data_IF_383229674604
#
_entry.id   IF_383229674604
#
_cell.length_a   1.000
_cell.length_b   1.000
_cell.length_c   1.000
_cell.angle_alpha   90.00
_cell.angle_beta   90.00
_cell.angle_gamma   90.00
#
_symmetry.space_group_name_H-M   'P 1'
#
loop_
_entity.id
_entity.type
_entity.pdbx_description
1 polymer ?
#
# COMPACT_ATOMS: atom_id res chain seq x y z
N UNK A 1 21.77 -90.04 -21.60
CA UNK A 1 22.83 -90.58 -22.82
C UNK A 1 22.42 -88.88 -23.81
N UNK A 2 23.85 -89.05 -24.47
CA UNK A 2 24.72 -88.86 -24.77
C UNK A 2 25.16 -87.70 -25.30
N UNK A 3 26.44 -87.51 -24.96
CA UNK A 3 27.55 -86.89 -25.76
C UNK A 3 27.73 -85.63 -27.08
N UNK A 4 28.22 -84.33 -27.38
CA UNK A 4 29.40 -84.34 -27.59
C UNK A 4 29.32 -83.76 -29.04
N UNK A 5 30.38 -83.21 -29.36
CA UNK A 5 31.07 -82.39 -30.74
C UNK A 5 30.44 -81.23 -30.74
N UNK A 6 30.66 -79.93 -30.70
CA UNK A 6 31.97 -79.17 -31.17
C UNK A 6 32.49 -79.06 -32.63
N UNK A 7 32.29 -77.74 -33.06
CA UNK A 7 33.01 -77.04 -33.83
C UNK A 7 33.03 -77.54 -35.37
N UNK A 8 32.11 -76.61 -36.34
CA UNK A 8 33.36 -75.40 -37.07
C UNK A 8 32.92 -74.86 -37.80
N UNK A 9 32.49 -73.75 -37.98
CA UNK A 9 32.05 -72.61 -39.23
C UNK A 9 32.74 -70.81 -38.69
N UNK A 10 33.88 -71.14 -39.16
CA UNK A 10 34.59 -70.07 -38.70
C UNK A 10 34.35 -69.32 -40.00
N UNK A 11 33.79 -67.69 -39.93
CA UNK A 11 33.99 -66.99 -41.22
C UNK A 11 33.51 -65.42 -40.72
N UNK A 12 34.55 -64.26 -40.23
CA UNK A 12 35.23 -63.15 -40.99
C UNK A 12 33.73 -62.04 -40.17
N UNK A 13 34.37 -61.21 -39.10
CA UNK A 13 34.46 -60.01 -38.43
C UNK A 13 34.82 -58.86 -39.87
N UNK A 14 33.41 -58.16 -39.80
CA UNK A 14 34.42 -56.52 -39.56
C UNK A 14 32.98 -55.62 -38.63
N UNK A 15 34.16 -55.13 -37.77
CA UNK A 15 34.00 -53.94 -37.24
C UNK A 15 33.73 -52.67 -37.66
N UNK A 16 33.40 -52.06 -38.14
CA UNK A 16 32.84 -50.83 -38.25
C UNK A 16 32.32 -50.15 -39.93
N UNK A 17 31.07 -49.20 -39.63
CA UNK A 17 31.08 -48.50 -40.91
C UNK A 17 29.16 -47.65 -39.68
N UNK A 18 29.46 -47.37 -39.31
CA UNK A 18 28.39 -46.14 -38.78
C UNK A 18 28.85 -44.88 -39.51
N UNK A 19 28.23 -44.12 -40.54
CA UNK A 19 28.42 -42.74 -41.47
C UNK A 19 27.96 -41.78 -40.70
N UNK A 20 29.10 -41.19 -39.94
CA UNK A 20 29.39 -39.81 -38.84
C UNK A 20 28.79 -38.42 -39.55
N UNK A 21 28.62 -38.58 -40.53
CA UNK A 21 28.11 -37.52 -41.59
C UNK A 21 26.48 -37.29 -41.54
N UNK A 22 25.48 -37.63 -41.14
CA UNK A 22 24.61 -37.12 -40.77
C UNK A 22 23.98 -36.76 -39.61
N UNK A 23 24.59 -35.58 -40.19
CA UNK A 23 24.12 -34.20 -39.55
C UNK A 23 23.51 -33.60 -38.04
N UNK A 24 24.43 -33.27 -37.15
CA UNK A 24 23.46 -32.47 -36.28
C UNK A 24 22.89 -31.36 -36.69
N UNK A 25 23.13 -30.61 -38.31
CA UNK A 25 22.43 -29.86 -38.92
C UNK A 25 20.61 -30.07 -39.17
N UNK A 26 20.75 -31.23 -39.23
CA UNK A 26 19.22 -31.80 -39.61
C UNK A 26 18.65 -32.00 -38.59
N UNK A 27 18.62 -32.49 -37.46
CA UNK A 27 18.60 -32.42 -36.20
C UNK A 27 18.39 -30.84 -35.21
N UNK A 28 18.79 -30.28 -35.59
CA UNK A 28 18.98 -28.25 -34.99
C UNK A 28 18.09 -27.89 -36.11
N UNK A 29 18.04 -28.52 -37.49
CA UNK A 29 16.48 -27.76 -38.16
C UNK A 29 15.39 -28.29 -38.01
N UNK A 30 14.78 -29.83 -37.68
CA UNK A 30 13.71 -30.20 -36.85
C UNK A 30 13.57 -29.73 -35.56
N UNK A 31 14.50 -29.38 -34.80
CA UNK A 31 14.17 -28.76 -33.76
C UNK A 31 14.01 -27.23 -33.36
N UNK A 32 14.16 -26.49 -34.65
CA UNK A 32 13.67 -25.72 -34.87
C UNK A 32 12.64 -25.30 -35.52
N UNK A 33 11.78 -26.15 -35.52
CA UNK A 33 10.55 -25.79 -36.44
C UNK A 33 9.25 -26.43 -35.78
N UNK A 34 9.30 -27.21 -34.88
CA UNK A 34 8.68 -27.79 -33.82
C UNK A 34 8.63 -26.28 -32.58
N UNK A 35 9.53 -25.30 -32.88
CA UNK A 35 9.23 -24.30 -31.59
C UNK A 35 9.06 -22.74 -32.10
N UNK A 36 7.83 -23.05 -33.43
CA UNK A 36 7.49 -21.77 -33.92
C UNK A 36 6.03 -21.73 -33.56
N UNK A 37 5.10 -22.00 -33.08
CA UNK A 37 3.66 -22.13 -33.02
C UNK A 37 3.42 -22.60 -31.52
N UNK A 38 3.81 -22.28 -30.50
CA UNK A 38 2.80 -21.88 -29.07
C UNK A 38 1.87 -20.62 -29.14
N UNK A 39 1.07 -20.35 -29.92
CA UNK A 39 0.18 -18.66 -29.48
C UNK A 39 0.41 -18.51 -27.61
N UNK A 40 0.86 -17.77 -27.43
CA UNK A 40 1.08 -17.26 -26.15
C UNK A 40 0.11 -16.59 -25.41
N UNK A 41 -0.79 -17.17 -25.28
CA UNK A 41 -2.15 -16.53 -25.13
C UNK A 41 -2.03 -15.52 -23.58
N UNK A 42 -0.99 -14.75 -23.64
CA UNK A 42 -0.68 -14.10 -22.40
C UNK A 42 -0.50 -12.62 -22.65
N UNK A 43 -1.89 -11.94 -23.47
CA UNK A 43 -2.55 -10.75 -23.08
C UNK A 43 -3.20 -10.04 -21.86
N UNK A 44 -3.66 -11.59 -21.05
CA UNK A 44 -4.39 -11.28 -19.69
C UNK A 44 -3.25 -10.86 -18.88
N UNK A 45 -2.44 -11.33 -18.54
CA UNK A 45 -1.42 -11.08 -17.62
C UNK A 45 -0.79 -9.94 -17.56
N UNK A 46 -1.23 -8.60 -18.17
CA UNK A 46 -0.49 -7.04 -17.71
C UNK A 46 -0.80 -6.25 -17.45
N UNK A 47 -2.27 -6.47 -17.20
CA UNK A 47 -3.49 -5.47 -16.80
C UNK A 47 -3.61 -6.13 -15.07
N UNK A 48 -3.23 -6.85 -14.95
CA UNK A 48 -3.74 -7.77 -13.56
C UNK A 48 -1.98 -7.62 -12.69
N UNK A 49 -1.45 -7.08 -13.34
CA UNK A 49 0.63 -7.04 -12.66
C UNK A 49 0.63 -5.46 -12.20
N UNK A 50 -0.44 -4.61 -12.58
CA UNK A 50 -0.56 -3.20 -12.17
C UNK A 50 -1.85 -2.41 -11.25
N UNK A 51 -2.71 -3.60 -10.59
CA UNK A 51 -3.39 -3.15 -10.21
C UNK A 51 -3.34 -2.35 -8.66
N UNK A 52 -2.45 -2.68 -8.43
CA UNK A 52 -2.19 -2.04 -6.92
C UNK A 52 -1.66 -0.54 -6.86
N UNK A 53 -0.58 -0.67 -7.92
CA UNK A 53 0.18 0.72 -8.74
C UNK A 53 -0.99 1.78 -9.12
N UNK A 54 -2.19 0.82 -10.24
CA UNK A 54 -2.69 2.19 -10.53
C UNK A 54 -4.12 2.50 -8.82
N UNK A 55 -4.14 1.85 -8.26
CA UNK A 55 -5.08 2.04 -6.93
C UNK A 55 -4.18 3.48 -6.55
N UNK A 56 -3.06 3.22 -6.30
CA UNK A 56 -2.37 4.18 -5.45
C UNK A 56 -2.30 5.50 -6.56
N UNK A 57 -2.08 5.10 -7.58
CA UNK A 57 -1.65 6.55 -8.83
C UNK A 57 -3.55 7.24 -8.55
N UNK A 58 -4.21 6.26 -8.37
CA UNK A 58 -5.43 6.72 -8.57
C UNK A 58 -5.76 7.90 -7.03
N UNK A 59 -5.14 7.39 -6.00
CA UNK A 59 -5.78 8.30 -4.97
C UNK A 59 -4.31 9.14 -4.69
N UNK A 60 -3.28 9.75 -5.40
CA UNK A 60 -2.45 10.56 -5.70
C UNK A 60 -3.84 11.22 -6.67
N UNK A 61 -3.90 10.65 -7.99
CA UNK A 61 -4.62 11.69 -8.13
C UNK A 61 -6.35 12.39 -7.71
N UNK A 62 -6.74 11.65 -6.82
CA UNK A 62 -8.10 11.42 -5.68
C UNK A 62 -7.72 13.31 -5.39
N UNK A 63 -6.52 13.41 -4.45
CA UNK A 63 -6.50 14.44 -3.36
C UNK A 63 -6.44 15.89 -4.47
N UNK A 64 -5.98 16.28 -6.06
CA UNK A 64 -6.41 17.29 -6.75
C UNK A 64 -7.91 17.33 -7.25
N UNK A 65 -8.20 16.16 -7.53
CA UNK A 65 -9.80 16.24 -8.29
C UNK A 65 -10.24 16.31 -6.57
N UNK A 66 -10.40 16.50 -5.42
CA UNK A 66 -11.16 16.67 -4.10
C UNK A 66 -11.08 17.95 -3.76
N UNK A 67 -9.94 18.09 -3.55
CA UNK A 67 -9.20 19.78 -3.52
C UNK A 67 -10.20 20.53 -4.37
N UNK A 68 -10.11 20.56 -5.61
CA UNK A 68 -10.39 21.29 -6.79
C UNK A 68 -12.42 21.10 -6.88
N UNK A 69 -13.17 20.21 -6.64
CA UNK A 69 -14.17 19.91 -5.95
C UNK A 69 -14.84 20.84 -4.81
N UNK A 70 -14.02 20.83 -4.01
CA UNK A 70 -14.62 21.41 -2.41
C UNK A 70 -14.32 22.90 -3.08
N UNK A 71 -12.93 23.33 -3.46
CA UNK A 71 -12.92 25.01 -3.79
C UNK A 71 -13.90 25.30 -4.59
N UNK A 72 -14.46 24.86 -5.80
CA UNK A 72 -15.59 25.81 -5.90
C UNK A 72 -17.19 25.09 -5.91
N UNK A 73 -16.83 24.59 -4.33
CA UNK A 73 -18.18 24.21 -3.33
C UNK A 73 -19.52 24.79 -3.33
N UNK A 74 -19.77 25.62 -4.76
CA UNK A 74 -20.87 26.36 -4.77
C UNK A 74 -22.32 26.09 -5.41
N UNK A 75 -21.82 24.63 -6.03
CA UNK A 75 -23.01 23.48 -5.77
C UNK A 75 -23.05 22.24 -5.27
N UNK A 76 -24.31 21.73 -4.76
CA UNK A 76 -24.61 20.98 -3.97
C UNK A 76 -23.80 19.19 -4.65
N UNK A 77 -24.16 19.31 -5.98
CA UNK A 77 -23.31 18.04 -7.18
C UNK A 77 -21.90 17.84 -6.83
N UNK A 78 -21.01 18.87 -6.24
CA UNK A 78 -19.65 19.17 -6.44
C UNK A 78 -19.13 18.23 -5.13
N UNK A 79 -19.68 18.85 -4.02
CA UNK A 79 -19.68 18.03 -2.68
C UNK A 79 -20.16 16.45 -2.42
N UNK A 80 -21.27 16.23 -3.15
CA UNK A 80 -21.54 14.63 -3.62
C UNK A 80 -20.44 13.90 -4.14
N UNK A 81 -19.93 14.47 -5.34
CA UNK A 81 -18.87 14.22 -6.38
C UNK A 81 -17.51 14.03 -5.50
N UNK A 82 -17.42 15.06 -4.51
CA UNK A 82 -15.80 15.22 -3.67
C UNK A 82 -16.33 14.06 -2.75
N UNK A 83 -17.26 13.64 -1.87
CA UNK A 83 -17.51 12.90 -1.25
C UNK A 83 -17.59 11.29 -1.92
N UNK A 84 -18.07 11.14 -3.24
CA UNK A 84 -18.18 9.98 -3.47
C UNK A 84 -16.61 9.70 -3.99
N UNK A 85 -15.16 10.18 -4.31
CA UNK A 85 -14.42 10.46 -4.68
C UNK A 85 -13.64 10.31 -3.57
N UNK A 86 -13.27 10.96 -2.26
CA UNK A 86 -12.94 10.80 -1.36
C UNK A 86 -13.52 9.36 -0.81
N UNK A 87 -14.48 8.83 -0.66
CA UNK A 87 -14.70 7.63 -0.25
C UNK A 87 -14.25 6.32 -1.09
N UNK A 88 -14.64 6.60 -2.05
CA UNK A 88 -14.16 5.54 -3.38
C UNK A 88 -12.19 5.22 -3.08
N UNK A 89 -11.84 6.39 -2.33
CA UNK A 89 -10.35 6.84 -2.45
C UNK A 89 -9.91 6.07 -1.35
N UNK A 90 -10.80 6.22 -0.05
CA UNK A 90 -10.53 5.75 1.19
C UNK A 90 -10.62 3.99 1.32
N UNK A 91 -11.85 3.79 0.41
CA UNK A 91 -12.44 2.02 0.57
C UNK A 91 -11.45 1.64 -0.47
N UNK A 92 -10.56 2.38 -1.56
CA UNK A 92 -9.43 1.30 -2.39
C UNK A 92 -8.07 1.48 -1.32
N UNK A 93 -8.05 1.89 -0.92
CA UNK A 93 -6.70 2.32 0.37
C UNK A 93 -6.82 1.18 1.13
N UNK A 94 -7.90 0.76 1.65
CA UNK A 94 -8.46 -0.08 3.10
C UNK A 94 -7.87 -1.93 1.97
N UNK A 95 -9.12 -1.99 0.69
CA UNK A 95 -8.59 -3.16 0.19
C UNK A 95 -7.65 -3.18 0.16
N UNK A 96 -6.49 -2.38 -0.96
CA UNK A 96 -5.37 -2.43 -1.55
C UNK A 96 -4.68 -2.54 -0.39
N UNK A 97 -4.62 -2.31 0.64
CA UNK A 97 -3.47 -2.87 1.60
C UNK A 97 -4.21 -3.98 2.19
N UNK A 98 -4.86 -4.79 2.52
CA UNK A 98 -5.89 -6.09 2.01
C UNK A 98 -4.49 -6.97 1.46
N UNK A 99 -4.82 -6.67 -0.19
CA UNK A 99 -4.56 -7.64 -0.94
C UNK A 99 -2.79 -7.47 -1.53
N UNK A 100 -2.28 -6.08 -1.25
CA UNK A 100 -0.81 -6.34 -1.24
C UNK A 100 -0.42 -6.97 -0.31
N UNK A 101 -0.77 -7.27 0.76
CA UNK A 101 -0.27 -8.50 1.91
C UNK A 101 -0.21 -9.97 1.73
N UNK A 102 -1.69 -9.96 0.25
CA UNK A 102 -1.51 -11.65 -0.18
C UNK A 102 -1.14 -11.35 -1.70
N UNK A 103 -0.52 -10.48 -2.32
CA UNK A 103 0.01 -10.56 -3.47
C UNK A 103 1.52 -9.87 -3.82
N UNK A 104 1.84 -9.18 -3.22
CA UNK A 104 3.75 -9.50 -2.73
C UNK A 104 4.01 -8.71 -4.32
N UNK A 105 3.50 -8.04 -4.95
CA UNK A 105 3.61 -7.14 -6.22
C UNK A 105 3.24 -6.01 -6.72
N UNK A 106 3.71 -5.39 -5.43
CA UNK A 106 3.40 -3.74 -5.45
C UNK A 106 4.99 -3.27 -5.86
N UNK A 107 5.01 -1.68 -6.98
CA UNK A 107 6.35 -1.72 -7.28
C UNK A 107 6.69 -1.00 -6.02
N UNK A 108 8.11 -0.37 -6.10
CA UNK A 108 8.99 0.36 -4.91
C UNK A 108 8.57 1.82 -5.17
N UNK A 109 8.32 2.38 -6.11
CA UNK A 109 7.36 3.95 -6.51
C UNK A 109 6.30 3.57 -5.50
N UNK A 110 4.93 2.74 -6.03
CA UNK A 110 4.26 2.66 -5.01
C UNK A 110 4.17 2.58 -3.83
N UNK A 111 4.90 1.58 -3.27
CA UNK A 111 4.75 1.38 -1.53
C UNK A 111 5.50 2.94 -0.94
N UNK A 112 6.14 3.41 -1.67
CA UNK A 112 6.65 4.89 -1.52
C UNK A 112 5.52 5.87 -1.09
N UNK A 113 4.94 5.74 -2.27
CA UNK A 113 3.72 6.53 -2.68
C UNK A 113 2.44 6.40 -1.70
N UNK A 114 2.16 5.50 -1.50
CA UNK A 114 1.36 4.90 -1.04
C UNK A 114 0.78 5.77 0.68
N UNK A 115 1.60 5.78 1.42
CA UNK A 115 1.80 6.54 2.67
C UNK A 115 1.80 7.92 2.96
N UNK A 116 2.37 8.54 1.83
CA UNK A 116 2.36 9.76 1.39
C UNK A 116 0.69 10.28 0.88
N UNK A 117 0.44 9.56 -0.11
CA UNK A 117 -0.88 9.95 -0.50
C UNK A 117 -2.07 9.78 0.30
N UNK A 118 -2.05 8.80 1.40
CA UNK A 118 -2.87 8.51 2.35
C UNK A 118 -3.03 9.81 2.84
N UNK A 119 -1.77 10.44 3.41
CA UNK A 119 -1.98 11.78 4.43
C UNK A 119 -2.28 13.07 3.61
N UNK A 120 -1.73 12.88 2.34
CA UNK A 120 -1.86 14.29 1.54
C UNK A 120 -3.69 14.53 1.64
N UNK A 121 -3.95 13.26 1.27
CA UNK A 121 -5.72 13.50 0.71
C UNK A 121 -6.46 13.72 2.31
N UNK A 122 -6.24 13.19 3.39
CA UNK A 122 -6.81 13.65 4.93
C UNK A 122 -6.37 15.41 4.67
N UNK A 123 -5.34 15.06 4.34
CA UNK A 123 -4.64 16.60 4.78
C UNK A 123 -5.38 18.27 4.34
N UNK A 124 -5.30 17.81 2.85
CA UNK A 124 -5.56 18.77 1.63
C UNK A 124 -7.34 18.60 1.66
N UNK A 125 -8.18 17.64 2.74
CA UNK A 125 -9.44 17.98 2.31
C UNK A 125 -9.53 18.27 3.98
N UNK A 126 -9.22 18.70 4.69
CA UNK A 126 -9.21 19.04 5.87
C UNK A 126 -9.07 20.78 5.59
N UNK A 127 -8.30 21.04 4.86
CA UNK A 127 -7.88 22.38 5.00
C UNK A 127 -9.03 23.17 3.93
N UNK A 128 -9.17 21.96 2.72
CA UNK A 128 -10.50 22.61 1.82
C UNK A 128 -11.61 23.04 2.76
N UNK A 129 -12.02 21.94 3.44
CA UNK A 129 -13.21 22.22 4.49
C UNK A 129 -13.22 23.49 5.52
N UNK A 130 -12.04 23.86 5.60
CA UNK A 130 -11.84 24.69 6.59
C UNK A 130 -11.99 26.33 5.98
N UNK A 131 -11.72 26.73 4.41
CA UNK A 131 -11.68 27.29 3.28
C UNK A 131 -13.05 27.05 2.87
N UNK A 132 -13.99 26.34 2.59
CA UNK A 132 -14.85 25.96 2.06
C UNK A 132 -15.87 26.35 3.47
N UNK A 133 -15.50 26.59 5.00
CA UNK A 133 -16.24 27.48 5.88
C UNK A 133 -17.28 26.38 6.43
N UNK A 134 -16.91 25.11 5.86
CA UNK A 134 -17.51 24.01 6.90
C UNK A 134 -16.89 23.75 8.72
N UNK A 135 -15.50 23.96 8.45
CA UNK A 135 -14.68 23.71 9.44
C UNK A 135 -14.83 25.29 9.77
N UNK A 136 -15.37 25.85 10.74
CA UNK A 136 -14.95 27.12 11.32
C UNK A 136 -14.94 27.45 12.92
N UNK A 137 -14.42 28.39 13.54
CA UNK A 137 -14.18 29.12 14.47
C UNK A 137 -13.66 28.00 15.29
N UNK A 138 -14.01 27.44 16.62
CA UNK A 138 -13.03 26.51 17.50
C UNK A 138 -12.80 25.15 16.90
N UNK A 139 -13.44 24.61 16.02
CA UNK A 139 -13.63 23.22 15.60
C UNK A 139 -12.43 23.37 14.23
N UNK A 140 -11.57 24.40 14.29
CA UNK A 140 -10.45 24.18 12.95
C UNK A 140 -9.12 23.45 14.55
N UNK A 141 -9.45 24.32 15.55
CA UNK A 141 -8.26 23.51 16.59
C UNK A 141 -7.75 22.01 16.37
N UNK A 142 -9.13 20.99 16.40
CA UNK A 142 -8.84 19.84 16.10
C UNK A 142 -8.59 19.96 14.99
N UNK A 143 -9.02 19.98 13.76
CA UNK A 143 -8.68 20.09 12.47
C UNK A 143 -6.70 20.16 12.18
N UNK A 144 -6.35 21.45 13.21
CA UNK A 144 -4.74 21.56 13.25
C UNK A 144 -3.95 20.06 13.79
N UNK A 145 -5.16 19.49 15.29
CA UNK A 145 -3.89 18.40 16.25
C UNK A 145 -4.16 17.42 15.11
N UNK A 146 -5.08 16.97 14.30
CA UNK A 146 -4.82 16.08 13.37
C UNK A 146 -4.12 15.99 12.52
N UNK A 147 -3.94 16.64 11.99
CA UNK A 147 -2.90 17.53 11.15
C UNK A 147 -1.59 17.23 11.10
N UNK A 148 -1.40 18.21 12.54
CA UNK A 148 -0.05 17.86 13.09
C UNK A 148 0.19 16.38 13.94
N UNK A 149 -0.10 16.08 14.26
CA UNK A 149 0.00 14.23 14.59
C UNK A 149 0.26 13.82 13.67
N UNK A 150 -0.82 13.60 12.96
CA UNK A 150 -0.39 12.75 11.22
C UNK A 150 1.28 12.73 10.97
N UNK A 151 1.56 14.11 10.78
CA UNK A 151 2.51 14.31 10.60
C UNK A 151 3.95 14.08 11.67
N UNK A 152 3.78 14.51 12.68
CA UNK A 152 5.06 13.96 13.57
C UNK A 152 4.79 13.04 13.83
N UNK A 153 3.65 11.67 14.04
CA UNK A 153 3.63 10.82 14.64
C UNK A 153 4.29 9.40 13.14
N UNK A 154 3.61 9.99 11.98
CA UNK A 154 4.34 9.53 10.51
C UNK A 154 6.32 9.68 10.96
N UNK A 155 6.86 10.67 11.09
CA UNK A 155 8.05 11.14 10.80
C UNK A 155 8.57 9.98 12.00
N UNK A 156 7.78 9.87 13.02
CA UNK A 156 8.76 9.60 14.53
C UNK A 156 8.39 7.87 14.47
N UNK A 157 7.82 7.46 13.27
CA UNK A 157 7.37 5.85 13.08
C UNK A 157 8.70 5.49 11.92
N UNK A 158 8.85 6.60 10.81
CA UNK A 158 10.10 6.01 9.86
C UNK A 158 11.32 6.02 10.71
N UNK A 159 11.59 7.19 11.68
CA UNK A 159 12.90 7.27 12.41
C UNK A 159 13.00 5.76 13.21
N UNK A 160 11.98 5.20 14.04
CA UNK A 160 12.38 4.22 15.13
C UNK A 160 12.22 3.09 13.82
N UNK A 161 11.46 2.94 12.98
CA UNK A 161 12.04 2.03 11.96
C UNK A 161 13.00 1.84 10.92
N UNK A 162 14.05 2.69 11.20
CA UNK A 162 15.46 2.57 10.55
C UNK A 162 16.14 2.25 11.89
N UNK A 163 15.47 2.48 13.24
CA UNK A 163 16.12 1.87 14.74
C UNK A 163 15.69 0.46 15.22
N UNK A 164 15.18 -0.28 14.10
CA UNK A 164 14.55 -2.24 14.26
C UNK A 164 13.82 -1.68 15.34
N UNK A 165 13.16 -0.84 16.04
CA UNK A 165 12.72 -1.20 16.78
C UNK A 165 11.10 -1.19 16.59
N UNK A 166 10.72 -2.27 16.47
CA UNK A 166 8.94 -2.44 16.21
C UNK A 166 8.03 -2.02 18.03
N UNK A 167 7.50 -0.94 17.30
CA UNK A 167 6.46 -0.08 18.16
C UNK A 167 5.14 -1.14 17.69
N UNK A 168 4.56 -1.80 18.73
CA UNK A 168 3.09 -2.40 18.47
C UNK A 168 2.13 -1.75 18.02
N UNK A 169 1.22 -1.41 16.77
CA UNK A 169 0.32 -1.20 16.62
C UNK A 169 -1.01 -1.66 17.52
N UNK A 170 -1.35 -0.81 18.07
CA UNK A 170 -2.87 -0.89 18.84
C UNK A 170 -3.96 -0.82 18.62
N UNK A 171 -4.85 -1.73 19.11
CA UNK A 171 -6.29 -1.51 18.07
C UNK A 171 -6.71 0.10 18.32
N UNK A 172 -6.81 0.68 19.38
CA UNK A 172 -7.06 1.84 19.45
C UNK A 172 -6.13 2.96 17.98
N UNK A 173 -5.48 2.60 17.23
CA UNK A 173 -5.07 3.43 15.91
C UNK A 173 -5.97 2.90 15.08
N UNK A 174 -6.35 1.49 15.07
CA UNK A 174 -7.59 1.49 13.46
C UNK A 174 -8.73 2.39 13.77
N UNK A 175 -9.17 2.45 15.28
CA UNK A 175 -10.71 3.34 15.36
C UNK A 175 -10.29 4.68 15.35
N UNK A 176 -9.14 5.17 15.28
CA UNK A 176 -8.85 6.62 15.39
C UNK A 176 -8.96 7.02 13.51
N UNK A 177 -8.96 6.45 12.28
CA UNK A 177 -8.54 6.66 11.12
C UNK A 177 -10.05 6.46 10.38
N UNK A 178 -10.92 5.12 11.22
CA UNK A 178 -12.50 4.90 10.91
C UNK A 178 -13.23 6.18 11.20
N UNK A 179 -12.51 6.59 12.31
CA UNK A 179 -13.89 7.92 13.01
C UNK A 179 -13.58 9.36 12.10
N UNK A 180 -11.98 9.68 12.20
CA UNK A 180 -11.90 10.56 11.19
C UNK A 180 -11.87 10.44 9.84
N UNK A 181 -12.43 9.62 8.93
CA UNK A 181 -12.22 9.33 7.88
C UNK A 181 -14.10 9.47 7.38
N UNK A 182 -15.28 8.78 8.71
CA UNK A 182 -16.12 9.27 8.70
C UNK A 182 -16.47 10.70 8.72
N UNK A 183 -16.22 11.58 9.92
CA UNK A 183 -16.17 12.63 10.03
C UNK A 183 -15.69 13.96 8.93
N UNK A 184 -14.90 13.36 8.30
CA UNK A 184 -14.38 14.08 7.25
C UNK A 184 -15.67 13.97 5.91
N UNK A 185 -15.86 12.63 5.61
CA UNK A 185 -17.21 12.18 4.79
C UNK A 185 -18.29 13.16 5.10
N UNK A 186 -18.96 13.33 6.25
CA UNK A 186 -19.59 13.86 7.01
C UNK A 186 -19.61 16.01 6.48
N UNK A 187 -18.38 16.16 6.63
CA UNK A 187 -17.85 17.27 6.33
C UNK A 187 -18.07 17.42 5.19
N UNK A 188 -17.53 16.84 4.25
CA UNK A 188 -17.78 17.40 2.66
C UNK A 188 -19.04 16.84 2.30
N UNK A 189 -20.11 16.00 2.63
CA UNK A 189 -21.33 16.55 2.10
C UNK A 189 -21.88 17.74 2.87
N UNK A 190 -21.64 18.19 3.93
CA UNK A 190 -21.87 19.50 4.49
C UNK A 190 -23.03 20.18 4.43
N UNK A 191 -23.30 21.26 4.14
CA UNK A 191 -24.37 22.11 3.52
C UNK A 191 -25.46 21.49 2.72
N UNK A 192 -25.01 20.34 1.24
CA UNK A 192 -25.68 19.21 0.60
C UNK A 192 -25.83 18.41 1.36
N UNK A 193 -25.19 17.60 2.29
CA UNK A 193 -25.90 16.66 3.17
C UNK A 193 -26.95 16.94 3.88
N UNK A 194 -26.97 18.20 4.67
CA UNK A 194 -27.89 18.84 5.62
C UNK A 194 -29.46 19.03 5.12
N UNK A 195 -29.51 18.77 3.43
CA UNK A 195 -30.57 19.03 2.93
C UNK A 195 -31.17 17.62 3.00
N UNK A 196 -30.27 16.29 3.20
CA UNK A 196 -31.22 15.24 3.06
C UNK A 196 -31.00 14.71 4.51
N UNK A 197 -30.21 14.76 5.43
CA UNK A 197 -30.00 14.49 6.87
C UNK A 197 -29.88 15.95 7.69
N UNK A 198 -30.55 16.58 8.16
CA UNK A 198 -30.30 17.56 9.12
C UNK A 198 -29.74 17.26 10.45
N UNK A 199 -28.42 17.86 10.56
CA UNK A 199 -27.43 17.38 11.26
C UNK A 199 -26.44 16.96 11.15
N UNK A 200 -25.68 17.06 9.57
CA UNK A 200 -24.82 16.46 9.29
C UNK A 200 -23.63 16.57 9.38
N UNK A 201 -23.77 17.86 9.18
CA UNK A 201 -22.76 19.18 9.80
C UNK A 201 -22.59 18.64 11.16
N UNK A 202 -23.14 18.92 11.98
CA UNK A 202 -22.70 18.71 13.70
C UNK A 202 -22.50 17.40 13.92
N UNK A 203 -23.08 16.47 13.31
CA UNK A 203 -22.27 15.06 13.44
C UNK A 203 -20.80 14.74 12.77
N UNK A 204 -20.57 15.52 11.86
CA UNK A 204 -19.01 15.49 11.30
C UNK A 204 -18.24 16.46 12.07
N UNK A 205 -18.78 17.70 12.79
CA UNK A 205 -18.18 18.22 13.95
C UNK A 205 -17.66 17.35 14.99
N UNK A 206 -18.55 16.60 15.62
CA UNK A 206 -18.53 16.18 16.83
C UNK A 206 -17.64 14.79 17.04
N UNK A 207 -17.87 14.20 15.51
CA UNK A 207 -17.01 12.91 15.31
C UNK A 207 -15.01 13.42 14.81
N UNK A 208 -14.98 14.87 13.96
CA UNK A 208 -14.28 15.36 13.90
C UNK A 208 -13.48 15.33 15.55
N UNK A 209 -14.20 16.32 16.67
CA UNK A 209 -13.62 16.36 17.54
C UNK A 209 -13.21 14.89 18.54
N UNK A 210 -13.96 13.85 18.61
CA UNK A 210 -13.55 12.64 18.82
C UNK A 210 -12.51 12.37 18.42
N UNK A 211 -12.54 12.45 16.89
CA UNK A 211 -11.13 12.41 16.04
C UNK A 211 -9.67 13.03 16.70
N UNK A 212 -9.78 13.68 17.07
CA UNK A 212 -8.61 14.86 17.56
C UNK A 212 -8.47 14.16 18.77
N UNK A 213 -9.41 13.98 19.55
CA UNK A 213 -8.63 13.43 21.02
C UNK A 213 -8.10 12.06 20.98
N UNK A 214 -8.30 10.88 19.96
CA UNK A 214 -8.01 9.78 19.94
C UNK A 214 -7.09 10.19 19.53
N UNK A 215 -6.81 11.09 18.75
CA UNK A 215 -5.53 11.28 18.01
C UNK A 215 -4.03 11.59 18.62
N UNK A 216 -4.55 12.32 19.83
CA UNK A 216 -4.13 13.07 20.63
C UNK A 216 -3.20 11.89 21.54
N UNK A 217 -4.44 11.21 22.25
CA UNK A 217 -4.54 9.86 23.33
C UNK A 217 -3.12 8.94 22.76
N UNK A 218 -3.49 8.21 21.15
CA UNK A 218 -2.82 7.70 19.94
C UNK A 218 -1.50 8.06 20.07
N UNK A 219 -1.03 9.39 19.92
CA UNK A 219 0.23 10.05 19.64
C UNK A 219 1.29 10.11 20.83
N UNK A 220 0.81 10.13 22.03
CA UNK A 220 1.50 10.35 23.60
C UNK A 220 1.82 9.13 23.71
N UNK A 221 0.96 7.70 23.35
CA UNK A 221 1.54 6.29 23.59
C UNK A 221 3.05 6.25 22.47
N UNK A 222 2.61 6.63 21.33
CA UNK A 222 3.77 6.54 20.56
C UNK A 222 5.08 7.65 20.85
N UNK A 223 5.03 8.23 21.29
CA UNK A 223 5.69 9.71 22.03
C UNK A 223 6.68 8.50 22.93
N UNK A 224 6.09 8.58 24.39
CA UNK A 224 6.25 7.95 25.36
C UNK A 224 7.21 6.72 24.66
N UNK A 225 6.66 5.63 24.07
CA UNK A 225 7.47 4.43 23.16
C UNK A 225 8.72 4.81 22.33
N UNK A 226 8.69 6.07 21.76
CA UNK A 226 10.39 6.61 20.63
C UNK A 226 11.19 7.10 22.07
N UNK A 227 10.58 7.81 23.22
CA UNK A 227 11.29 8.70 24.02
C UNK A 227 12.39 7.36 24.83
N UNK A 228 11.37 6.18 25.16
CA UNK A 228 12.38 5.14 25.85
C UNK A 228 13.20 4.78 25.09
N UNK A 229 13.61 4.27 23.95
CA UNK A 229 14.76 3.73 23.18
C UNK A 229 15.69 5.17 22.88
N UNK A 230 15.49 5.59 22.81
CA UNK A 230 16.14 7.29 22.58
C UNK A 230 17.40 7.38 23.74
N UNK A 231 16.51 7.12 25.17
CA UNK A 231 17.20 7.09 26.16
C UNK A 231 18.16 6.06 26.81
N UNK A 232 17.55 4.87 26.07
CA UNK A 232 18.61 3.84 26.13
C UNK A 232 19.71 3.95 25.31
N UNK A 233 19.82 4.24 24.36
CA UNK A 233 20.80 4.41 23.36
C UNK A 233 21.84 5.80 23.14
N UNK A 234 21.44 5.91 24.47
CA UNK A 234 22.38 7.57 25.02
C UNK A 234 24.08 7.02 25.10
N UNK A 235 24.60 7.60 24.61
CA UNK A 235 26.23 6.85 25.03
C UNK A 235 26.97 6.80 25.92
N UNK A 236 26.11 7.29 26.90
CA UNK A 236 26.56 7.30 27.93
C UNK A 236 25.83 6.26 29.43
N UNK A 237 26.66 5.22 29.01
CA UNK A 237 26.56 4.00 30.01
C UNK A 237 28.01 4.20 30.04
N UNK A 238 28.37 4.66 31.64
CA UNK A 238 29.58 4.01 32.70
C UNK A 238 30.87 3.21 32.34
N UNK A 239 31.24 3.75 32.31
CA UNK A 239 33.35 4.03 32.44
C UNK A 239 33.64 3.72 33.64
N UNK A 240 32.93 2.62 34.73
CA UNK A 240 32.86 2.37 35.85
C UNK A 240 32.83 1.16 35.99
N UNK A 241 33.71 0.18 36.35
CA UNK A 241 33.49 -1.17 36.79
C UNK A 241 34.92 -2.12 36.68
N UNK A 242 36.05 -1.91 37.26
CA UNK A 242 37.00 -2.86 37.38
C UNK A 242 36.23 -4.15 37.13
N UNK A 243 37.41 -4.48 37.12
CA UNK A 243 38.26 -6.17 37.27
C UNK A 243 39.18 -6.36 38.08
N UNK A 244 39.24 -7.53 39.07
CA UNK A 244 40.41 -8.21 39.77
C UNK A 244 41.70 -8.23 38.99
#
# INVERSE_FOLDING_TARGET
MARRHDDMQASFTPSGFTPSWVDARARAMFQSLAMVHAPSLTTRSRLIWNLPNLLTYGRVLAVPAVTALLFWHTENWMRWLALAIFAAAAITDYFDGYLARAWQQQSTLGRMLDPIADKLLVAATLLMLVHAGTIQSWSIWAAIVILCREILVSGLREFLAELRVSVPVTALAKWKTTVQLVAIGFLIAGPAGEVVLPGTVSIGLWLLWIAAGLTIYTGWDYMQAGMKHVIDDAPFGDGGGSSP
#
